data_IF_528528776385
#
_entry.id   IF_528528776385
#
_cell.length_a   1.000
_cell.length_b   1.000
_cell.length_c   1.000
_cell.angle_alpha   90.00
_cell.angle_beta   90.00
_cell.angle_gamma   90.00
#
_symmetry.space_group_name_H-M   'P 1'
#
loop_
_entity.id
_entity.type
_entity.pdbx_description
1 polymer ?
#
# COMPACT_ATOMS: atom_id res chain seq x y z
N UNK A 1 -31.18 20.83 69.49
CA UNK A 1 -31.40 21.89 68.33
C UNK A 1 -30.81 20.77 67.10
N UNK A 2 -31.29 20.66 65.63
CA UNK A 2 -32.78 20.98 64.91
C UNK A 2 -32.88 20.17 63.85
N UNK A 3 -34.29 19.38 64.38
CA UNK A 3 -35.04 19.11 63.28
C UNK A 3 -34.45 17.82 62.36
N UNK A 4 -34.58 16.55 62.76
CA UNK A 4 -34.83 15.41 61.49
C UNK A 4 -36.53 15.36 61.33
N UNK A 5 -36.41 15.12 59.64
CA UNK A 5 -37.20 15.03 59.29
C UNK A 5 -37.80 13.98 58.76
N UNK A 6 -38.59 13.34 59.29
CA UNK A 6 -39.59 12.10 59.15
C UNK A 6 -39.39 11.41 57.10
N UNK A 7 -39.97 10.73 56.78
CA UNK A 7 -40.96 9.95 55.61
C UNK A 7 -40.43 9.78 54.10
N UNK A 8 -40.61 9.17 53.29
CA UNK A 8 -40.99 7.45 53.63
C UNK A 8 -40.68 6.87 52.83
N UNK A 9 -41.27 5.05 52.95
CA UNK A 9 -40.79 4.21 52.24
C UNK A 9 -41.28 3.88 50.59
N UNK A 10 -40.66 2.61 50.26
CA UNK A 10 -41.19 2.08 48.58
C UNK A 10 -40.71 2.73 47.98
N UNK A 11 -40.16 2.01 46.98
CA UNK A 11 -39.71 1.91 45.55
C UNK A 11 -38.54 1.20 44.96
N UNK A 12 -39.21 -0.04 44.80
CA UNK A 12 -38.70 -1.22 44.18
C UNK A 12 -37.94 -0.44 42.62
N UNK A 13 -37.04 -0.29 42.25
CA UNK A 13 -36.56 -0.37 40.83
C UNK A 13 -35.36 -0.03 40.27
N UNK A 14 -34.36 -1.19 39.90
CA UNK A 14 -33.63 -0.85 38.50
C UNK A 14 -32.38 -0.53 38.42
N UNK A 15 -31.21 -1.04 37.97
CA UNK A 15 -30.29 -0.34 37.69
C UNK A 15 -30.14 0.15 36.80
N UNK A 16 -29.81 1.42 36.44
CA UNK A 16 -29.18 1.91 35.45
C UNK A 16 -27.83 2.02 34.67
N UNK A 17 -27.12 1.24 34.97
CA UNK A 17 -25.40 1.19 34.41
C UNK A 17 -26.34 1.98 32.93
N UNK A 18 -25.14 3.07 33.40
CA UNK A 18 -25.24 3.95 31.79
C UNK A 18 -23.88 3.66 31.02
N UNK A 19 -24.43 2.84 30.65
CA UNK A 19 -23.60 1.96 29.49
C UNK A 19 -23.41 2.64 28.37
N UNK A 20 -22.29 3.69 28.11
CA UNK A 20 -22.43 4.21 26.98
C UNK A 20 -22.63 3.61 25.73
N UNK A 21 -23.54 3.78 24.95
CA UNK A 21 -23.62 3.40 23.70
C UNK A 21 -22.53 4.13 22.89
N UNK A 22 -21.13 4.31 23.25
CA UNK A 22 -19.96 4.78 22.07
C UNK A 22 -20.49 3.99 21.00
N UNK A 23 -20.47 4.08 19.49
CA UNK A 23 -20.43 3.27 18.50
C UNK A 23 -18.79 2.98 18.30
N UNK A 24 -18.81 2.22 18.46
CA UNK A 24 -16.97 1.68 18.29
C UNK A 24 -17.15 1.38 16.41
N UNK A 25 -16.49 2.44 16.09
CA UNK A 25 -16.46 2.65 14.74
C UNK A 25 -15.13 1.39 15.20
N UNK A 26 -15.49 0.41 14.18
CA UNK A 26 -13.68 0.02 13.72
C UNK A 26 -13.29 0.26 12.93
N UNK A 27 -12.55 1.67 12.58
CA UNK A 27 -11.62 2.16 11.45
C UNK A 27 -10.47 1.02 11.08
N UNK A 28 -10.89 0.01 10.18
CA UNK A 28 -9.72 -0.59 9.14
C UNK A 28 -9.80 -0.10 7.79
N UNK A 29 -10.38 1.32 7.41
CA UNK A 29 -9.93 1.31 6.61
C UNK A 29 -8.72 1.78 6.20
N UNK A 30 -7.79 2.39 6.79
CA UNK A 30 -6.53 2.50 6.93
C UNK A 30 -4.87 1.58 6.61
N UNK A 31 -5.25 0.28 7.25
CA UNK A 31 -4.90 -0.95 6.75
C UNK A 31 -5.59 -1.12 5.14
N UNK A 32 -6.46 -1.12 4.79
CA UNK A 32 -6.86 -1.33 3.32
C UNK A 32 -6.33 -0.59 2.53
N UNK A 33 -6.13 0.33 3.11
CA UNK A 33 -5.87 1.65 2.06
C UNK A 33 -4.19 1.32 1.57
N UNK A 34 -3.63 0.84 2.38
CA UNK A 34 -2.03 0.86 2.49
C UNK A 34 -2.22 -0.42 2.02
N UNK A 35 -2.52 -1.73 1.76
CA UNK A 35 -2.45 -2.75 1.08
C UNK A 35 -3.20 -2.51 -0.25
N UNK A 36 -4.01 -1.80 -0.85
CA UNK A 36 -4.43 -1.15 -1.80
C UNK A 36 -3.19 -0.79 -2.18
N UNK A 37 -2.45 0.53 -1.85
CA UNK A 37 -1.70 1.09 -2.15
C UNK A 37 -0.31 0.21 -2.78
N UNK A 38 0.30 -0.96 -1.66
CA UNK A 38 1.06 -1.65 -2.15
C UNK A 38 1.33 -2.44 -2.97
N UNK A 39 -0.23 -3.56 -3.51
CA UNK A 39 -0.82 -4.16 -4.25
C UNK A 39 -0.49 -3.36 -5.61
N UNK A 40 -1.35 -2.04 -5.69
CA UNK A 40 -1.24 -1.97 -6.97
C UNK A 40 0.43 -1.13 -7.21
N UNK A 41 1.03 -0.99 -6.80
CA UNK A 41 2.76 -1.10 -6.95
C UNK A 41 3.61 -2.04 -7.01
N UNK A 42 2.97 -3.08 -6.70
CA UNK A 42 3.62 -4.35 -6.77
C UNK A 42 3.35 -5.08 -8.51
N UNK A 43 2.19 -4.57 -8.71
CA UNK A 43 1.42 -4.97 -9.92
C UNK A 43 2.04 -3.69 -10.82
N UNK A 44 2.39 -2.66 -10.95
CA UNK A 44 2.80 -1.60 -11.46
C UNK A 44 4.62 -2.14 -12.11
N UNK A 45 5.43 -2.29 -10.65
CA UNK A 45 6.56 -2.67 -11.28
C UNK A 45 6.77 -4.31 -11.97
N UNK A 46 5.72 -4.91 -12.02
CA UNK A 46 5.73 -5.97 -12.66
C UNK A 46 5.63 -5.76 -13.59
N UNK A 47 5.05 -5.11 -14.43
CA UNK A 47 4.28 -4.72 -15.69
C UNK A 47 6.03 -3.73 -16.35
N UNK A 48 6.13 -3.00 -15.65
CA UNK A 48 7.81 -2.01 -15.57
C UNK A 48 9.13 -3.33 -16.35
N UNK A 49 9.34 -4.74 -15.20
CA UNK A 49 9.88 -5.28 -15.11
C UNK A 49 10.01 -6.04 -16.40
N UNK A 50 8.36 -6.73 -17.10
CA UNK A 50 8.01 -7.08 -18.26
C UNK A 50 8.51 -6.61 -19.32
N UNK A 51 8.25 -4.92 -19.55
CA UNK A 51 8.19 -4.06 -20.51
C UNK A 51 9.97 -4.13 -21.05
N UNK A 52 10.31 -4.00 -19.61
CA UNK A 52 11.87 -4.07 -19.64
C UNK A 52 12.83 -5.16 -20.60
N UNK A 53 12.43 -6.37 -19.71
CA UNK A 53 12.69 -7.63 -20.52
C UNK A 53 12.06 -7.74 -21.96
N UNK A 54 11.46 -7.25 -22.28
CA UNK A 54 11.18 -6.99 -23.89
C UNK A 54 11.59 -6.07 -24.69
N UNK A 55 12.67 -5.44 -23.96
CA UNK A 55 13.72 -4.47 -24.90
C UNK A 55 14.85 -5.14 -24.28
N UNK A 56 15.23 -6.02 -23.51
CA UNK A 56 16.24 -6.45 -23.03
C UNK A 56 17.32 -5.43 -22.39
N UNK A 57 16.35 -4.27 -21.53
CA UNK A 57 17.05 -3.48 -20.71
C UNK A 57 17.30 -3.68 -19.55
N UNK A 58 18.36 -3.47 -19.33
CA UNK A 58 19.48 -3.70 -17.84
C UNK A 58 18.79 -3.61 -16.19
N UNK A 59 17.64 -2.64 -16.50
CA UNK A 59 16.92 -1.84 -15.52
C UNK A 59 16.13 -2.72 -15.16
N UNK A 60 15.76 -4.31 -15.88
CA UNK A 60 14.68 -5.48 -15.72
C UNK A 60 15.53 -5.68 -13.89
N UNK A 61 16.70 -6.14 -13.88
CA UNK A 61 17.00 -6.45 -12.23
C UNK A 61 16.73 -5.29 -11.50
N UNK A 62 17.10 -4.09 -11.10
CA UNK A 62 16.87 -3.01 -10.40
C UNK A 62 15.26 -2.86 -10.02
N UNK A 63 14.27 -3.05 -11.41
CA UNK A 63 12.88 -3.23 -10.86
C UNK A 63 12.47 -4.64 -10.06
N UNK A 64 13.24 -5.31 -10.53
CA UNK A 64 12.57 -6.58 -9.73
C UNK A 64 13.21 -6.80 -8.27
N UNK A 65 13.82 -5.86 -8.08
CA UNK A 65 14.23 -5.59 -6.57
C UNK A 65 13.15 -4.98 -6.13
N UNK A 66 12.76 -4.13 -6.20
CA UNK A 66 11.71 -3.17 -6.12
C UNK A 66 10.33 -3.58 -6.10
N UNK A 67 10.32 -4.56 -7.15
CA UNK A 67 9.27 -5.65 -6.97
C UNK A 67 8.79 -5.99 -6.06
N UNK A 68 10.14 -7.07 -5.65
CA UNK A 68 9.86 -7.73 -5.06
C UNK A 68 10.27 -7.28 -3.08
N UNK A 69 10.51 -6.11 -2.91
CA UNK A 69 10.26 -4.99 -1.94
C UNK A 69 8.95 -4.68 -1.60
N UNK A 70 8.60 -4.57 -2.56
CA UNK A 70 6.86 -4.04 -2.72
C UNK A 70 6.09 -5.12 -1.81
N UNK A 71 6.46 -6.01 -2.51
CA UNK A 71 5.97 -7.95 -1.97
C UNK A 71 5.79 -8.39 -0.56
N UNK A 72 6.81 -7.62 -0.22
CA UNK A 72 7.49 -8.21 1.09
C UNK A 72 6.80 -7.40 1.92
N UNK A 73 6.92 -5.69 1.14
CA UNK A 73 5.80 -4.75 2.69
C UNK A 73 4.23 -5.45 2.45
N UNK A 74 4.15 -5.77 1.35
CA UNK A 74 2.80 -6.16 1.04
C UNK A 74 1.78 -7.30 2.01
N UNK A 75 2.85 -8.37 2.14
CA UNK A 75 2.54 -9.71 2.83
C UNK A 75 2.81 -9.49 4.21
N UNK A 76 3.45 -8.07 4.73
CA UNK A 76 3.44 -7.68 6.32
C UNK A 76 2.25 -6.92 6.32
N UNK A 77 1.36 -6.68 6.24
CA UNK A 77 0.54 -6.18 6.24
C UNK A 77 -0.84 -6.40 5.39
N UNK A 78 -0.85 -7.28 4.24
CA UNK A 78 -2.37 -8.06 4.23
C UNK A 78 -2.71 -9.11 5.15
N UNK A 79 -4.34 -9.00 5.54
CA UNK A 79 -4.62 -9.26 6.73
C UNK A 79 -5.08 -10.84 5.71
N UNK A 80 -5.03 -11.92 6.77
CA UNK A 80 -5.06 -13.56 6.55
C UNK A 80 -6.03 -13.55 5.93
N UNK A 81 -6.33 -14.51 4.58
CA UNK A 81 -7.30 -14.83 3.21
C UNK A 81 -7.77 -13.46 2.40
N UNK A 82 -6.96 -13.11 2.38
CA UNK A 82 -7.06 -11.29 1.76
C UNK A 82 -6.59 -11.78 -0.43
N UNK A 83 -6.19 -13.24 0.12
CA UNK A 83 -5.30 -13.35 -1.25
C UNK A 83 -5.81 -13.35 -2.49
N UNK A 84 -6.93 -13.30 -2.65
CA UNK A 84 -8.06 -13.31 -3.86
C UNK A 84 -7.72 -11.41 -4.06
N UNK A 85 -8.48 -10.87 -3.40
CA UNK A 85 -8.21 -9.35 -3.60
C UNK A 85 -7.10 -9.03 -3.63
N UNK A 86 -6.13 -9.01 -3.23
CA UNK A 86 -4.61 -8.62 -2.87
C UNK A 86 -4.18 -9.38 -4.50
N UNK A 87 -4.56 -10.27 -5.20
CA UNK A 87 -4.29 -10.66 -6.54
C UNK A 87 -4.68 -10.33 -7.54
N UNK A 88 -6.26 -10.00 -7.35
CA UNK A 88 -6.75 -8.79 -7.83
C UNK A 88 -6.35 -7.21 -8.31
N UNK A 89 -5.74 -6.69 -6.97
CA UNK A 89 -5.78 -5.90 -7.15
C UNK A 89 -4.40 -5.50 -8.01
N UNK A 90 -3.22 -6.26 -7.86
CA UNK A 90 -2.04 -6.40 -8.72
C UNK A 90 -2.24 -6.82 -9.85
N UNK A 91 -2.95 -7.27 -10.32
CA UNK A 91 -3.33 -7.79 -11.71
C UNK A 91 -4.22 -6.53 -12.54
N UNK A 92 -4.94 -6.17 -12.10
CA UNK A 92 -5.74 -4.55 -12.70
C UNK A 92 -4.70 -3.74 -12.40
N UNK A 93 -3.93 -3.29 -11.85
CA UNK A 93 -2.85 -2.52 -11.68
C UNK A 93 -1.66 -2.50 -12.61
N UNK A 94 -1.49 -3.90 -12.75
CA UNK A 94 -0.40 -4.83 -13.91
C UNK A 94 -1.07 -4.22 -15.48
N UNK A 95 -2.33 -4.22 -15.91
CA UNK A 95 -2.79 -4.51 -17.20
C UNK A 95 -2.81 -2.92 -17.01
N UNK A 96 -2.92 -1.76 -16.30
CA UNK A 96 -3.10 -0.42 -16.50
C UNK A 96 -2.18 -0.18 -16.80
N UNK A 97 -0.73 -0.48 -16.13
CA UNK A 97 0.28 0.35 -15.95
C UNK A 97 0.84 -0.41 -17.84
N UNK A 98 0.84 -1.71 -17.84
CA UNK A 98 1.06 -2.08 -19.43
C UNK A 98 0.47 -1.64 -20.39
N UNK A 99 -0.62 -1.06 -20.23
CA UNK A 99 -1.25 -0.44 -21.27
C UNK A 99 -0.74 0.83 -21.60
N UNK A 100 -0.05 1.51 -20.60
CA UNK A 100 0.79 3.15 -20.29
C UNK A 100 2.11 2.80 -21.00
N UNK A 101 2.68 1.64 -20.91
CA UNK A 101 4.21 1.55 -21.85
C UNK A 101 3.96 0.93 -22.82
N UNK A 102 2.62 0.30 -23.49
CA UNK A 102 2.75 -0.28 -24.98
C UNK A 102 2.34 1.18 -26.01
N UNK A 103 1.82 2.20 -24.89
CA UNK A 103 1.45 3.64 -25.91
C UNK A 103 2.62 4.17 -26.20
N UNK A 104 3.25 4.43 -24.87
CA UNK A 104 4.56 5.00 -24.65
C UNK A 104 5.62 4.20 -25.63
N UNK A 105 5.67 3.35 -26.07
CA UNK A 105 6.55 2.44 -26.85
C UNK A 105 5.95 2.42 -28.72
N UNK A 106 4.86 2.16 -28.67
CA UNK A 106 4.01 2.03 -30.01
C UNK A 106 3.01 2.05 -30.10
N UNK A 107 2.94 3.91 -29.95
CA UNK A 107 1.22 4.50 -30.13
C UNK A 107 2.59 5.39 -31.59
N UNK A 108 1.51 5.83 -32.73
CA UNK A 108 1.84 6.71 -34.03
C UNK A 108 1.69 7.97 -33.67
N UNK A 109 1.00 8.41 -32.49
CA UNK A 109 0.67 9.88 -32.31
C UNK A 109 1.75 9.79 -30.97
N UNK A 110 2.50 10.85 -31.66
CA UNK A 110 3.85 11.60 -29.93
C UNK A 110 3.42 11.88 -29.24
N UNK A 111 2.12 12.71 -29.25
CA UNK A 111 1.99 13.36 -28.14
C UNK A 111 0.99 12.54 -27.40
N UNK A 112 0.17 11.28 -27.58
CA UNK A 112 0.02 10.68 -26.80
C UNK A 112 1.15 9.62 -26.11
N UNK A 113 2.34 9.69 -27.05
CA UNK A 113 3.33 8.57 -26.45
C UNK A 113 3.95 9.51 -25.61
N UNK A 114 3.89 11.12 -25.91
CA UNK A 114 4.64 11.25 -24.62
C UNK A 114 4.20 11.16 -22.91
N UNK A 115 2.61 11.54 -23.50
CA UNK A 115 1.73 11.56 -22.15
C UNK A 115 1.69 10.78 -21.47
N UNK A 116 1.93 9.38 -22.24
CA UNK A 116 1.76 7.79 -21.81
C UNK A 116 2.89 7.33 -20.87
N UNK A 117 3.95 7.93 -21.32
CA UNK A 117 5.66 8.01 -20.41
C UNK A 117 5.48 8.98 -19.17
N UNK A 118 5.23 9.80 -19.85
CA UNK A 118 4.95 10.83 -18.55
C UNK A 118 4.22 10.24 -17.10
N UNK A 119 2.97 10.00 -17.53
CA UNK A 119 2.03 8.96 -16.66
C UNK A 119 2.89 8.09 -16.07
N UNK A 120 3.14 7.46 -16.89
CA UNK A 120 3.81 5.77 -16.61
C UNK A 120 5.30 5.94 -15.86
N UNK A 121 5.76 7.16 -15.98
CA UNK A 121 7.06 7.60 -15.26
C UNK A 121 6.25 7.83 -13.85
N UNK A 122 5.23 9.16 -13.85
CA UNK A 122 5.03 9.33 -12.22
C UNK A 122 4.61 7.84 -11.49
N UNK A 123 3.67 7.32 -11.94
CA UNK A 123 3.30 6.14 -11.02
C UNK A 123 4.10 5.70 -10.60
N UNK A 124 5.56 5.28 -11.29
CA UNK A 124 6.55 4.51 -11.04
C UNK A 124 7.29 5.08 -9.56
N UNK A 125 7.48 6.00 -10.23
CA UNK A 125 7.76 7.19 -9.10
C UNK A 125 7.26 7.18 -8.06
N UNK A 126 6.43 7.42 -7.86
CA UNK A 126 5.11 7.23 -6.18
C UNK A 126 5.92 5.70 -5.79
N UNK A 127 5.43 5.06 -6.57
CA UNK A 127 5.58 3.58 -5.96
C UNK A 127 7.04 3.31 -5.69
N UNK A 128 8.13 3.45 -6.19
CA UNK A 128 9.69 4.22 -5.68
C UNK A 128 10.13 4.49 -4.57
N UNK A 129 9.49 5.54 -4.31
CA UNK A 129 9.01 6.48 -3.30
C UNK A 129 8.79 6.02 -2.07
N UNK A 130 7.62 4.81 -1.62
CA UNK A 130 7.48 3.91 -0.97
C UNK A 130 8.30 2.83 -0.48
N UNK A 131 9.53 2.69 -0.92
CA UNK A 131 10.45 1.69 -1.12
C UNK A 131 11.71 1.79 0.18
N UNK A 132 11.64 1.19 1.22
CA UNK A 132 12.78 1.77 2.13
C UNK A 132 14.48 2.15 1.44
N UNK A 133 14.59 3.34 1.63
CA UNK A 133 15.81 3.26 1.07
C UNK A 133 17.12 2.43 2.19
N UNK A 134 17.80 1.45 1.76
CA UNK A 134 18.79 0.76 1.87
C UNK A 134 19.98 1.57 2.14
N UNK A 135 20.40 2.13 3.04
CA UNK A 135 21.43 2.83 3.23
C UNK A 135 22.80 1.27 3.24
N UNK A 136 23.46 1.26 2.38
CA UNK A 136 24.47 0.34 2.25
C UNK A 136 25.05 0.08 3.55
N UNK A 137 24.96 -1.34 4.19
CA UNK A 137 25.88 -1.14 5.45
C UNK A 137 27.38 -2.35 4.26
N UNK A 138 27.19 -1.51 3.22
CA UNK A 138 28.83 -2.11 2.36
C UNK A 138 30.04 -1.74 2.68
N UNK A 139 30.05 -0.61 3.51
CA UNK A 139 31.26 0.44 3.46
C UNK A 139 32.27 -0.28 4.71
N UNK A 140 31.69 -1.49 5.32
CA UNK A 140 32.57 -1.85 6.48
C UNK A 140 34.29 -3.07 5.59
N UNK A 141 33.77 -3.41 4.60
CA UNK A 141 34.81 -4.44 3.69
C UNK A 141 36.32 -3.74 3.11
N UNK A 142 36.14 -2.36 2.97
CA UNK A 142 37.21 -1.82 2.26
C UNK A 142 38.21 -0.72 3.23
N UNK A 143 38.92 -1.32 3.78
CA UNK A 143 40.05 -0.84 4.49
C UNK A 143 40.68 -1.68 5.66
N UNK A 144 41.24 -2.37 5.09
CA UNK A 144 42.36 -3.29 5.34
C UNK A 144 43.40 -3.65 4.33
N UNK A 145 44.36 -2.60 4.07
CA UNK A 145 45.15 -2.74 2.67
C UNK A 145 46.47 -1.07 2.57
N UNK A 146 46.99 -1.27 4.20
CA UNK A 146 48.25 -0.09 3.72
C UNK A 146 48.89 -0.19 5.22
#
# INVERSE_FOLDING_TARGET
MARQKCLPAAGLALALVLTPLFPRSGSSAPVEEIVRLFASCAGRLSAEMEHQWLFSDPASGATAIRRNQMIDLLDAVAPEGADSRVRALRLEAKVAQARLLRRAAFSWDAVEAARATRVSARFLARCNALLPQQREAGGAAASSGG
#
